data_IF_374154599270
#
_entry.id   IF_374154599270
#
_cell.length_a   1.000
_cell.length_b   1.000
_cell.length_c   1.000
_cell.angle_alpha   90.00
_cell.angle_beta   90.00
_cell.angle_gamma   90.00
#
_symmetry.space_group_name_H-M   'P 1'
#
loop_
_entity.id
_entity.type
_entity.pdbx_description
1 polymer ?
#
# COMPACT_ATOMS: atom_id res chain seq x y z
N UNK A 1 9.19 -12.75 -26.37
CA UNK A 1 9.08 -12.12 -24.67
C UNK A 1 9.23 -10.85 -25.26
N UNK A 2 8.27 -9.81 -24.70
CA UNK A 2 8.58 -8.50 -24.68
C UNK A 2 8.68 -7.67 -23.40
N UNK A 3 10.13 -7.24 -23.29
CA UNK A 3 10.59 -6.47 -21.78
C UNK A 3 9.93 -5.14 -21.57
N UNK A 4 8.81 -4.67 -20.87
CA UNK A 4 8.61 -3.51 -20.27
C UNK A 4 9.81 -3.61 -18.85
N UNK A 5 9.96 -2.00 -18.82
CA UNK A 5 10.56 -1.84 -17.53
C UNK A 5 9.74 -0.75 -17.20
N UNK A 6 9.07 -1.07 -15.96
CA UNK A 6 7.77 -0.26 -15.04
C UNK A 6 8.98 0.22 -13.75
N UNK A 7 8.99 1.56 -14.08
CA UNK A 7 9.28 2.39 -12.65
C UNK A 7 8.57 2.31 -11.63
N UNK A 8 8.39 1.25 -11.34
CA UNK A 8 8.10 1.55 -9.77
C UNK A 8 8.17 2.29 -9.11
N UNK A 9 8.49 3.65 -7.84
CA UNK A 9 8.98 4.07 -7.20
C UNK A 9 9.90 3.17 -6.43
N UNK A 10 10.98 3.87 -5.83
CA UNK A 10 12.16 3.24 -5.29
C UNK A 10 12.64 1.91 -4.88
N UNK A 11 13.89 1.79 -5.97
CA UNK A 11 15.03 1.24 -5.71
C UNK A 11 15.14 -0.31 -6.78
N UNK A 12 14.10 -0.77 -6.58
CA UNK A 12 14.13 -1.72 -7.96
C UNK A 12 13.33 -2.09 -9.23
N UNK A 13 13.99 -1.40 -10.44
CA UNK A 13 13.31 -1.94 -11.71
C UNK A 13 12.80 -3.20 -11.71
N UNK A 14 11.60 -3.20 -11.42
CA UNK A 14 10.70 -4.39 -11.46
C UNK A 14 10.24 -4.74 -13.24
N UNK A 15 10.92 -5.49 -13.73
CA UNK A 15 11.11 -6.01 -15.12
C UNK A 15 9.58 -6.70 -15.22
N UNK A 16 8.44 -6.17 -15.88
CA UNK A 16 7.10 -7.43 -16.27
C UNK A 16 7.71 -7.46 -17.40
N UNK A 17 7.06 -9.23 -17.71
CA UNK A 17 7.34 -9.67 -19.14
C UNK A 17 6.11 -10.02 -19.33
N UNK A 18 5.93 -9.67 -20.61
CA UNK A 18 4.80 -9.82 -21.71
C UNK A 18 5.01 -10.66 -23.15
N UNK A 19 3.89 -12.04 -23.16
CA UNK A 19 3.91 -12.73 -24.32
C UNK A 19 3.91 -11.67 -25.31
N UNK A 20 4.96 -11.56 -26.27
CA UNK A 20 4.32 -10.80 -27.80
C UNK A 20 3.14 -11.90 -28.42
N UNK A 21 2.70 -11.61 -29.47
CA UNK A 21 2.18 -12.19 -30.13
C UNK A 21 2.55 -13.73 -30.76
N UNK A 22 3.71 -13.72 -31.20
CA UNK A 22 4.88 -14.61 -31.69
C UNK A 22 5.06 -15.50 -30.72
N UNK A 23 5.30 -15.05 -29.32
CA UNK A 23 5.72 -15.70 -27.84
C UNK A 23 4.36 -16.69 -27.30
N UNK A 24 3.26 -15.96 -27.37
CA UNK A 24 1.68 -16.50 -27.05
C UNK A 24 1.59 -17.87 -28.30
N UNK A 25 1.89 -17.53 -29.30
CA UNK A 25 1.17 -19.11 -30.51
C UNK A 25 2.64 -20.16 -30.34
N UNK A 26 3.93 -19.62 -29.73
CA UNK A 26 4.83 -20.80 -29.34
C UNK A 26 4.59 -21.08 -27.82
N UNK A 27 3.88 -20.42 -27.04
CA UNK A 27 2.98 -21.00 -25.64
C UNK A 27 2.57 -22.35 -25.85
N UNK A 28 1.77 -21.27 -27.09
CA UNK A 28 0.67 -22.50 -27.44
C UNK A 28 0.65 -23.76 -27.99
N UNK A 29 1.98 -24.07 -28.60
CA UNK A 29 2.42 -25.21 -29.30
C UNK A 29 3.28 -25.84 -28.18
N UNK A 30 3.99 -25.21 -27.46
CA UNK A 30 4.16 -25.84 -25.96
C UNK A 30 2.87 -26.53 -25.36
N UNK A 31 2.09 -26.13 -25.02
CA UNK A 31 1.05 -26.29 -24.57
C UNK A 31 0.53 -27.61 -25.22
N UNK A 32 0.50 -27.66 -26.50
CA UNK A 32 -0.47 -28.34 -27.42
C UNK A 32 0.71 -29.74 -27.02
N UNK A 33 1.70 -29.75 -27.90
CA UNK A 33 2.53 -30.88 -27.24
C UNK A 33 2.57 -31.39 -25.58
N UNK A 34 2.38 -30.57 -24.34
CA UNK A 34 2.04 -31.05 -23.16
C UNK A 34 1.34 -31.92 -22.86
N UNK A 35 0.30 -31.12 -23.48
CA UNK A 35 -0.99 -31.38 -23.23
C UNK A 35 -1.94 -33.03 -23.48
N UNK A 36 -0.86 -33.43 -24.91
CA UNK A 36 -0.77 -34.53 -25.57
C UNK A 36 0.16 -35.58 -24.96
N UNK A 37 0.80 -35.01 -23.77
CA UNK A 37 1.96 -35.82 -23.18
C UNK A 37 1.55 -37.44 -22.48
N UNK A 38 2.00 -38.21 -22.39
CA UNK A 38 1.13 -39.37 -21.87
C UNK A 38 1.79 -39.62 -20.33
N UNK A 39 0.80 -39.64 -19.55
CA UNK A 39 1.18 -39.13 -17.78
C UNK A 39 0.46 -40.99 -16.78
N UNK A 40 0.96 -41.44 -15.97
CA UNK A 40 0.84 -42.11 -15.50
C UNK A 40 -0.27 -41.03 -14.17
N UNK A 41 -1.50 -41.36 -14.01
CA UNK A 41 -2.69 -40.97 -12.75
C UNK A 41 -3.15 -41.52 -12.01
N UNK A 42 -2.84 -41.16 -11.09
CA UNK A 42 -3.82 -42.21 -9.53
C UNK A 42 -4.98 -41.58 -9.11
N UNK A 43 -5.98 -41.93 -10.32
CA UNK A 43 -7.43 -40.68 -9.68
C UNK A 43 -7.70 -41.22 -7.77
N UNK A 44 -8.47 -39.90 -7.82
CA UNK A 44 -8.98 -39.76 -6.29
C UNK A 44 -9.83 -41.23 -5.75
N UNK A 45 -10.28 -41.93 -6.51
CA UNK A 45 -11.05 -43.42 -7.04
C UNK A 45 -10.02 -44.62 -6.69
N UNK A 46 -8.64 -43.81 -6.81
CA UNK A 46 -7.66 -45.09 -6.43
C UNK A 46 -7.43 -45.60 -7.84
N UNK A 47 -8.14 -45.66 -9.12
CA UNK A 47 -7.91 -46.08 -10.51
C UNK A 47 -6.31 -45.53 -10.44
N UNK A 48 -6.00 -46.23 -11.62
CA UNK A 48 -4.33 -45.95 -12.16
C UNK A 48 -4.44 -46.08 -13.58
N UNK A 49 -4.37 -45.05 -14.38
CA UNK A 49 -4.25 -45.07 -15.89
C UNK A 49 -3.11 -44.22 -16.47
N UNK A 50 -2.73 -45.16 -17.63
CA UNK A 50 -1.74 -43.85 -18.46
C UNK A 50 -3.00 -43.59 -19.70
N UNK A 51 -2.57 -42.14 -19.42
CA UNK A 51 -3.59 -41.26 -20.46
C UNK A 51 -2.83 -39.86 -20.46
N UNK A 52 -3.10 -39.34 -21.69
CA UNK A 52 -2.68 -38.03 -21.80
C UNK A 52 -2.98 -36.98 -21.12
N UNK A 53 -2.44 -35.62 -20.55
CA UNK A 53 -2.53 -34.69 -19.49
C UNK A 53 -3.95 -34.08 -19.54
N UNK A 54 -4.60 -33.79 -21.14
CA UNK A 54 -5.91 -33.31 -21.42
C UNK A 54 -6.75 -34.49 -21.10
N UNK A 55 -6.32 -35.86 -21.11
CA UNK A 55 -7.82 -36.75 -21.40
C UNK A 55 -8.26 -36.82 -19.38
N UNK A 56 -6.78 -37.05 -18.71
CA UNK A 56 -6.64 -37.16 -17.41
C UNK A 56 -8.12 -35.52 -16.70
N UNK A 57 -6.97 -34.65 -17.23
CA UNK A 57 -8.47 -33.56 -16.79
C UNK A 57 -9.43 -33.44 -17.26
N UNK A 58 -10.30 -33.98 -18.44
CA UNK A 58 -11.57 -34.47 -18.42
C UNK A 58 -11.72 -35.18 -18.07
N UNK A 59 -11.23 -36.44 -17.48
CA UNK A 59 -11.44 -37.43 -16.26
C UNK A 59 -11.89 -37.27 -14.99
N UNK A 60 -11.18 -36.33 -14.58
CA UNK A 60 -11.28 -35.85 -13.17
C UNK A 60 -12.62 -34.57 -12.90
N UNK A 61 -13.43 -35.01 -12.07
CA UNK A 61 -14.04 -33.96 -11.28
C UNK A 61 -13.76 -32.50 -10.47
N UNK A 62 -11.48 -32.86 -10.46
CA UNK A 62 -11.37 -31.70 -9.63
C UNK A 62 -11.41 -30.42 -10.66
N UNK A 63 -11.55 -29.04 -10.12
CA UNK A 63 -11.72 -28.19 -10.44
C UNK A 63 -9.82 -27.56 -10.84
N UNK A 64 -9.30 -28.22 -11.73
CA UNK A 64 -7.67 -28.38 -11.86
C UNK A 64 -7.72 -27.56 -13.25
N UNK A 65 -6.96 -26.75 -13.46
CA UNK A 65 -6.29 -26.73 -14.38
C UNK A 65 -4.73 -27.73 -15.22
N UNK A 66 -4.99 -27.70 -16.67
CA UNK A 66 -3.09 -28.06 -16.87
C UNK A 66 -2.20 -27.90 -16.58
N UNK A 67 -2.17 -26.76 -15.98
CA UNK A 67 -0.77 -26.60 -15.35
C UNK A 67 -0.58 -27.01 -13.76
N UNK A 68 -2.08 -26.62 -13.16
CA UNK A 68 -2.04 -27.52 -11.68
C UNK A 68 -1.91 -28.73 -11.69
N UNK A 69 -2.08 -29.52 -12.47
CA UNK A 69 -2.23 -31.00 -12.75
C UNK A 69 -0.52 -31.14 -12.47
N UNK A 70 0.18 -30.19 -13.15
CA UNK A 70 1.73 -31.05 -13.02
C UNK A 70 2.04 -30.60 -11.52
N UNK A 71 1.76 -30.55 -10.35
CA UNK A 71 2.21 -29.72 -9.12
C UNK A 71 2.08 -30.99 -8.39
N UNK A 72 1.14 -31.89 -8.69
CA UNK A 72 0.49 -33.17 -7.97
C UNK A 72 1.43 -34.11 -8.77
N UNK A 73 2.72 -33.94 -9.92
CA UNK A 73 3.73 -35.43 -10.45
C UNK A 73 4.99 -35.24 -9.43
N UNK A 74 4.76 -36.53 -9.24
CA UNK A 74 6.16 -36.94 -8.45
C UNK A 74 7.31 -37.15 -9.76
N UNK A 75 8.27 -37.29 -8.97
CA UNK A 75 9.98 -37.67 -10.00
C UNK A 75 9.79 -38.71 -10.78
N UNK A 76 8.96 -39.76 -10.15
CA UNK A 76 8.58 -40.67 -10.96
C UNK A 76 8.16 -40.51 -12.80
N UNK A 77 7.36 -39.32 -13.17
CA UNK A 77 6.32 -38.65 -13.78
C UNK A 77 4.94 -39.25 -13.67
N UNK A 78 4.39 -39.17 -12.44
CA UNK A 78 3.15 -40.04 -11.85
C UNK A 78 2.82 -39.09 -11.30
N UNK A 79 1.31 -39.01 -11.59
CA UNK A 79 0.52 -37.67 -11.57
C UNK A 79 -0.44 -38.33 -9.97
N UNK A 80 -0.68 -38.08 -8.68
CA UNK A 80 -1.26 -38.45 -8.00
C UNK A 80 -2.36 -37.31 -7.42
N UNK A 81 -3.79 -37.95 -7.66
CA UNK A 81 -4.83 -37.06 -7.68
C UNK A 81 -5.51 -37.80 -6.39
N UNK A 82 -5.18 -39.09 -5.21
CA UNK A 82 -5.81 -39.75 -4.82
C UNK A 82 -5.52 -39.16 -3.35
N UNK A 83 -6.72 -39.37 -2.82
CA UNK A 83 -7.21 -38.16 -1.55
C UNK A 83 -7.17 -36.86 -1.77
N UNK A 84 -7.20 -36.32 -2.89
CA UNK A 84 -7.98 -34.74 -3.66
C UNK A 84 -9.14 -34.51 -3.35
N UNK A 85 -9.94 -33.78 -2.82
CA UNK A 85 -11.34 -33.29 -3.05
C UNK A 85 -11.39 -31.63 -3.60
N UNK A 86 -12.62 -31.65 -4.14
CA UNK A 86 -12.40 -30.29 -4.77
C UNK A 86 -12.16 -29.03 -3.45
N UNK A 87 -12.78 -29.41 -2.32
CA UNK A 87 -12.43 -28.15 -1.69
C UNK A 87 -10.93 -28.04 -1.25
N UNK A 88 -9.85 -29.34 -1.09
CA UNK A 88 -8.91 -29.58 -0.75
C UNK A 88 -7.93 -28.80 -2.19
N UNK A 89 -8.62 -29.02 -2.85
CA UNK A 89 -8.13 -28.42 -4.72
C UNK A 89 -8.05 -26.79 -4.56
N UNK A 90 -9.22 -26.60 -4.24
CA UNK A 90 -9.37 -24.90 -3.77
C UNK A 90 -8.73 -23.93 -2.86
N UNK A 91 -8.29 -24.40 -1.70
CA UNK A 91 -7.91 -24.44 -0.68
C UNK A 91 -6.45 -24.45 -1.11
N UNK A 92 -5.65 -25.38 -1.99
CA UNK A 92 -4.29 -25.80 -2.34
C UNK A 92 -3.96 -24.45 -3.52
N UNK A 93 -5.12 -24.57 -3.99
CA UNK A 93 -4.87 -23.35 -5.41
C UNK A 93 -5.06 -21.94 -4.75
N UNK A 94 -6.30 -22.09 -3.89
CA UNK A 94 -6.04 -20.41 -2.69
C UNK A 94 -4.76 -20.51 -2.14
N UNK A 95 -4.11 -21.05 -1.75
CA UNK A 95 -2.54 -20.59 -1.54
C UNK A 95 -1.65 -20.90 -2.23
N UNK A 96 -1.51 -21.26 -3.41
CA UNK A 96 -0.46 -20.80 -4.24
C UNK A 96 -0.98 -20.14 -5.44
N UNK A 97 -2.14 -19.75 -5.29
CA UNK A 97 -2.46 -18.50 -5.98
C UNK A 97 -1.62 -17.50 -4.90
N UNK A 98 -0.61 -17.18 -4.28
CA UNK A 98 -0.33 -16.13 -3.55
C UNK A 98 -0.76 -15.23 -4.81
N UNK A 99 -1.73 -14.46 -4.42
CA UNK A 99 -2.80 -13.31 -5.46
C UNK A 99 -1.00 -12.43 -5.05
N UNK A 100 -0.36 -12.15 -6.24
CA UNK A 100 0.37 -11.45 -6.48
C UNK A 100 0.19 -9.92 -6.03
N UNK A 101 1.05 -9.69 -4.34
CA UNK A 101 0.77 -8.40 -3.56
C UNK A 101 0.73 -7.50 -4.95
N UNK A 102 0.11 -6.68 -4.98
CA UNK A 102 0.47 -5.51 -5.74
C UNK A 102 0.78 -4.13 -5.07
N UNK A 103 1.57 -3.71 -5.51
CA UNK A 103 2.42 -2.45 -4.63
C UNK A 103 2.73 -1.31 -6.05
N UNK A 104 1.31 -0.61 -5.36
CA UNK A 104 1.60 0.80 -6.90
C UNK A 104 1.59 2.16 -5.45
N UNK A 105 3.45 2.16 -5.75
CA UNK A 105 4.21 3.27 -4.86
C UNK A 105 4.44 4.30 -5.97
N UNK A 106 4.17 5.25 -6.41
CA UNK A 106 4.67 6.05 -7.11
C UNK A 106 4.82 6.74 -6.10
N UNK A 107 5.79 7.80 -6.35
CA UNK A 107 5.91 8.95 -5.84
C UNK A 107 6.63 8.92 -3.93
N UNK A 108 6.33 7.83 -3.91
CA UNK A 108 7.14 6.96 -2.39
C UNK A 108 8.67 7.77 -2.29
N UNK A 109 8.67 8.38 -1.19
CA UNK A 109 10.06 8.88 -1.16
C UNK A 109 10.94 8.16 -0.78
N UNK A 110 12.46 8.27 -0.89
CA UNK A 110 13.28 7.10 0.06
C UNK A 110 13.18 7.99 1.21
N UNK A 111 13.17 7.20 2.58
CA UNK A 111 13.18 7.58 3.70
C UNK A 111 14.93 6.71 3.85
N UNK A 112 15.67 7.98 4.13
CA UNK A 112 17.49 7.43 4.63
C UNK A 112 17.66 6.90 5.80
N UNK A 113 16.91 7.43 6.80
CA UNK A 113 17.06 7.13 8.41
C UNK A 113 15.88 7.54 8.84
N UNK A 114 15.06 6.42 9.88
CA UNK A 114 14.05 6.67 10.77
C UNK A 114 14.16 6.86 12.29
N UNK A 115 14.09 7.69 12.72
CA UNK A 115 14.02 7.91 14.26
C UNK A 115 12.77 8.13 15.01
N UNK A 116 12.61 7.45 15.96
CA UNK A 116 11.54 7.48 16.79
C UNK A 116 10.12 6.84 16.33
N UNK A 117 9.47 7.32 16.80
CA UNK A 117 7.65 6.83 16.20
C UNK A 117 7.35 5.20 15.87
N UNK A 118 7.99 4.82 17.13
CA UNK A 118 7.68 3.38 17.24
C UNK A 118 6.58 3.24 17.54
N UNK A 119 6.22 3.80 18.79
CA UNK A 119 4.87 4.22 19.33
C UNK A 119 3.50 4.12 18.34
N UNK A 120 4.15 5.03 17.61
CA UNK A 120 2.73 5.75 16.68
C UNK A 120 2.67 4.44 15.39
N UNK A 121 3.89 3.70 15.29
CA UNK A 121 4.03 2.76 13.93
C UNK A 121 3.07 1.35 14.75
N UNK A 122 3.39 1.55 15.61
CA UNK A 122 2.92 0.27 16.51
C UNK A 122 1.04 0.35 16.39
N UNK A 123 1.18 1.45 17.21
CA UNK A 123 -0.62 1.97 17.38
C UNK A 123 -1.13 1.95 15.75
N UNK A 124 -0.98 2.18 14.88
CA UNK A 124 -1.45 1.84 13.74
C UNK A 124 -1.13 0.79 12.93
N UNK A 125 -0.60 -0.15 12.74
CA UNK A 125 0.06 -1.34 12.46
C UNK A 125 -0.78 -2.34 13.40
N UNK A 126 -0.97 -1.99 14.83
CA UNK A 126 -1.86 -3.05 15.92
C UNK A 126 -3.63 -2.96 14.74
N UNK A 127 -4.23 -1.73 14.97
CA UNK A 127 -4.64 -1.30 14.17
C UNK A 127 -5.74 -1.85 13.47
N UNK A 128 -4.23 -1.84 12.00
CA UNK A 128 -5.11 -2.01 11.10
C UNK A 128 -5.16 -3.58 10.71
N UNK A 129 -3.87 -4.45 11.48
CA UNK A 129 -4.05 -5.98 11.63
C UNK A 129 -5.14 -6.71 12.13
N UNK A 130 -5.64 -5.84 13.22
CA UNK A 130 -6.81 -6.28 14.03
C UNK A 130 -8.39 -6.46 13.62
N UNK A 131 -8.40 -5.12 12.87
CA UNK A 131 -9.32 -4.96 11.83
C UNK A 131 -9.54 -3.91 10.75
N UNK A 132 -10.26 -3.26 10.01
CA UNK A 132 -10.24 -2.62 8.57
C UNK A 132 -10.61 -1.24 9.62
N UNK A 133 -9.84 -0.46 8.95
CA UNK A 133 -9.81 0.82 9.77
C UNK A 133 -9.44 2.06 9.10
N UNK A 134 -9.48 3.21 9.11
CA UNK A 134 -9.09 4.57 8.64
C UNK A 134 -8.67 5.58 9.35
N UNK A 135 -7.28 6.07 9.61
CA UNK A 135 -6.55 6.74 10.30
C UNK A 135 -6.38 7.80 9.61
N UNK A 136 -6.24 9.16 10.36
CA UNK A 136 -5.63 10.30 10.49
C UNK A 136 -4.50 11.13 10.86
N UNK A 137 -3.66 11.48 9.98
CA UNK A 137 -2.41 11.62 10.87
C UNK A 137 -2.06 13.26 10.69
N UNK A 138 -2.61 13.97 11.26
CA UNK A 138 -2.61 15.17 11.28
C UNK A 138 -1.16 15.82 12.07
N UNK A 139 -0.33 16.65 11.61
CA UNK A 139 0.86 17.50 11.97
C UNK A 139 1.75 18.44 11.10
N UNK A 140 2.32 19.54 11.54
CA UNK A 140 2.68 20.55 10.74
C UNK A 140 3.91 20.14 9.96
N UNK A 141 4.42 20.57 9.20
CA UNK A 141 5.41 20.59 8.10
C UNK A 141 6.97 20.20 9.10
N UNK A 142 7.33 19.04 8.31
CA UNK A 142 8.82 18.86 8.65
C UNK A 142 8.88 17.46 9.36
N UNK A 143 7.01 17.39 10.64
CA UNK A 143 6.98 16.72 11.89
C UNK A 143 6.98 15.54 11.45
N UNK A 144 7.77 14.83 10.19
CA UNK A 144 7.65 13.33 9.76
C UNK A 144 6.98 12.50 9.49
N UNK A 145 5.44 13.03 8.58
CA UNK A 145 4.53 12.01 8.13
C UNK A 145 4.68 11.55 7.07
N UNK A 146 5.33 12.07 5.99
CA UNK A 146 6.14 10.92 5.25
C UNK A 146 6.90 9.85 5.12
N UNK A 147 7.70 10.21 6.30
CA UNK A 147 8.80 8.95 7.27
C UNK A 147 7.97 7.87 7.51
N UNK A 148 6.67 8.31 8.49
CA UNK A 148 5.47 7.21 9.07
C UNK A 148 5.25 6.29 7.84
N UNK A 149 4.52 7.54 6.62
CA UNK A 149 3.65 6.78 5.55
C UNK A 149 4.36 5.57 4.48
N UNK A 150 5.77 6.13 5.07
CA UNK A 150 6.99 5.18 4.29
C UNK A 150 7.33 3.63 5.10
N UNK A 151 7.34 3.74 6.30
CA UNK A 151 7.27 2.61 7.74
C UNK A 151 6.21 1.70 7.78
N UNK A 152 4.71 3.02 7.50
CA UNK A 152 3.56 2.01 8.14
C UNK A 152 3.29 1.41 6.43
N UNK A 153 3.93 1.44 5.08
CA UNK A 153 3.86 0.76 4.01
C UNK A 153 4.68 -0.53 3.55
N UNK A 154 5.64 -0.25 4.32
CA UNK A 154 7.51 -1.12 4.82
C UNK A 154 6.30 -2.27 5.40
N UNK A 155 5.58 -2.41 6.57
CA UNK A 155 5.62 -2.74 7.38
C UNK A 155 4.52 -4.03 6.90
N UNK A 156 3.31 -3.60 5.87
CA UNK A 156 2.40 -4.27 4.94
C UNK A 156 2.78 -4.94 3.72
N UNK A 157 3.84 -4.79 3.29
CA UNK A 157 4.64 -4.58 1.77
C UNK A 157 4.56 -6.25 1.59
N UNK A 158 4.26 -7.34 2.60
CA UNK A 158 4.18 -8.93 2.14
C UNK A 158 2.88 -9.37 2.25
N UNK A 159 1.58 -8.23 3.23
CA UNK A 159 0.53 -8.77 3.80
C UNK A 159 -0.56 -8.34 2.38
N UNK A 160 -0.57 -7.13 2.27
CA UNK A 160 -1.42 -6.38 1.37
C UNK A 160 -1.06 -5.97 0.13
N UNK A 161 -1.73 -5.86 -0.93
CA UNK A 161 -1.99 -4.63 -1.97
C UNK A 161 -1.74 -3.34 -1.35
N UNK A 162 -0.84 -2.99 -2.21
CA UNK A 162 -0.81 -1.12 -1.53
C UNK A 162 -0.50 0.06 -2.24
N UNK A 163 -1.46 0.56 -1.96
CA UNK A 163 -1.39 1.72 -2.87
C UNK A 163 -0.83 3.33 -1.83
N UNK A 164 -0.08 4.17 -2.52
CA UNK A 164 0.41 5.43 -2.09
C UNK A 164 -0.19 6.25 -3.06
N UNK A 165 -0.59 6.91 -2.91
CA UNK A 165 -1.13 8.73 -3.70
C UNK A 165 -0.76 9.76 -2.36
N UNK A 166 0.25 10.68 -3.17
CA UNK A 166 0.81 11.87 -2.80
C UNK A 166 0.36 13.02 -3.87
N UNK A 167 -0.64 13.54 -2.62
CA UNK A 167 -1.34 14.93 -3.72
C UNK A 167 -0.09 15.77 -3.86
N UNK A 168 -0.80 16.68 -4.81
CA UNK A 168 -0.10 17.88 -5.18
C UNK A 168 -1.34 19.04 -5.59
N UNK A 169 -0.91 19.73 -5.42
CA UNK A 169 -1.51 21.17 -5.38
C UNK A 169 -2.10 21.55 -6.97
N UNK A 170 -1.89 20.72 -8.02
CA UNK A 170 -2.50 21.18 -9.10
C UNK A 170 -3.84 19.90 -9.28
N UNK A 171 -3.83 19.00 -8.42
CA UNK A 171 -4.21 17.64 -8.71
C UNK A 171 -5.92 17.66 -8.36
N UNK A 172 -6.66 17.28 -8.43
CA UNK A 172 -8.43 16.85 -8.02
C UNK A 172 -8.79 15.32 -7.82
N UNK A 173 -9.97 15.27 -7.53
CA UNK A 173 -10.34 13.98 -7.38
C UNK A 173 -10.15 13.07 -8.38
N UNK A 174 -9.57 13.22 -9.71
CA UNK A 174 -9.95 12.57 -10.78
C UNK A 174 -8.41 11.66 -10.70
N UNK A 175 -7.77 12.41 -10.47
CA UNK A 175 -6.15 11.99 -10.10
C UNK A 175 -5.94 10.92 -9.69
N UNK A 176 -7.10 10.82 -8.23
CA UNK A 176 -6.90 9.77 -7.39
C UNK A 176 -7.79 8.59 -7.33
N UNK A 177 -8.64 8.74 -8.33
CA UNK A 177 -9.39 7.85 -9.10
C UNK A 177 -8.86 7.41 -9.81
N UNK A 178 -7.57 7.71 -10.68
CA UNK A 178 -7.46 7.31 -11.68
C UNK A 178 -6.19 6.58 -11.35
N UNK A 179 -5.38 6.65 -9.97
CA UNK A 179 -4.50 5.88 -9.27
C UNK A 179 -5.29 5.05 -8.96
N UNK A 180 -6.64 4.76 -8.37
CA UNK A 180 -7.31 3.80 -7.80
C UNK A 180 -7.50 2.84 -8.99
N UNK A 181 -8.04 3.28 -9.82
CA UNK A 181 -8.38 2.47 -11.14
C UNK A 181 -7.20 1.81 -11.95
N UNK A 182 -6.18 2.63 -12.07
CA UNK A 182 -4.71 1.27 -12.60
C UNK A 182 -3.96 0.44 -11.40
N UNK A 183 -4.06 1.37 -9.75
CA UNK A 183 -3.94 -0.08 -8.95
C UNK A 183 -4.70 -1.57 -8.73
N UNK A 184 -6.40 -1.13 -8.81
CA UNK A 184 -7.55 -2.10 -8.75
C UNK A 184 -6.95 -2.81 -9.96
N UNK A 185 -6.57 -2.43 -11.26
CA UNK A 185 -6.60 -2.88 -12.60
C UNK A 185 -5.64 -4.08 -12.22
N UNK A 186 -4.23 -3.37 -12.18
CA UNK A 186 -3.42 -4.18 -11.51
C UNK A 186 -3.63 -5.55 -10.10
N UNK A 187 -5.07 -5.49 -9.37
CA UNK A 187 -5.03 -6.23 -8.93
C UNK A 187 -6.25 -7.13 -9.17
N UNK A 188 -6.61 -7.24 -10.86
CA UNK A 188 -7.71 -7.71 -11.77
C UNK A 188 -8.59 -7.45 -11.77
N UNK A 189 -8.70 -6.17 -10.97
CA UNK A 189 -10.18 -5.63 -10.97
C UNK A 189 -10.49 -3.97 -11.94
N UNK A 190 -11.34 -4.31 -13.59
CA UNK A 190 -10.99 -3.42 -14.29
C UNK A 190 -12.43 -2.31 -13.94
N UNK A 191 -13.43 -2.62 -13.11
CA UNK A 191 -14.70 -2.08 -13.17
C UNK A 191 -14.66 -0.37 -12.98
N UNK A 192 -13.51 0.07 -12.08
CA UNK A 192 -13.27 1.47 -11.53
C UNK A 192 -13.21 1.84 -13.48
N UNK A 193 -11.86 1.23 -13.84
CA UNK A 193 -11.17 1.89 -14.96
C UNK A 193 -12.30 2.01 -16.07
N UNK A 194 -13.26 1.18 -16.60
CA UNK A 194 -13.90 1.42 -17.20
C UNK A 194 -15.03 2.17 -16.93
N UNK A 195 -15.50 2.27 -15.88
CA UNK A 195 -16.32 3.71 -15.49
C UNK A 195 -15.93 4.87 -16.21
N UNK A 196 -14.31 5.03 -15.26
CA UNK A 196 -13.98 6.47 -15.67
C UNK A 196 -13.62 6.61 -16.88
N UNK A 197 -13.45 5.25 -17.71
CA UNK A 197 -13.27 5.97 -19.37
C UNK A 197 -14.87 6.06 -19.90
N UNK A 198 -15.53 5.64 -19.54
CA UNK A 198 -16.96 5.72 -20.09
C UNK A 198 -17.42 7.18 -19.51
N UNK A 199 -16.80 7.80 -18.11
CA UNK A 199 -17.49 9.16 -17.53
C UNK A 199 -16.93 10.22 -17.41
N UNK A 200 -16.98 11.11 -17.96
CA UNK A 200 -15.98 12.63 -18.25
C UNK A 200 -16.10 13.16 -16.63
N UNK A 201 -17.48 12.91 -15.76
CA UNK A 201 -17.12 13.59 -14.74
C UNK A 201 -18.25 12.20 -14.01
N UNK A 202 -17.30 11.56 -12.82
CA UNK A 202 -17.66 10.53 -12.63
C UNK A 202 -18.50 10.93 -10.96
N UNK A 203 -19.56 9.98 -11.03
CA UNK A 203 -20.26 10.23 -9.72
C UNK A 203 -19.84 9.67 -8.25
N UNK A 204 -19.51 10.50 -7.53
CA UNK A 204 -19.07 9.90 -6.25
C UNK A 204 -19.50 9.02 -5.63
N UNK A 205 -20.82 8.69 -5.58
CA UNK A 205 -21.18 7.25 -4.73
C UNK A 205 -20.63 6.05 -5.70
N UNK A 206 -20.82 6.36 -7.36
CA UNK A 206 -20.59 4.92 -7.84
C UNK A 206 -19.05 4.94 -7.69
N UNK A 207 -18.08 6.01 -8.25
CA UNK A 207 -16.93 5.71 -7.85
C UNK A 207 -16.35 5.04 -6.66
N UNK A 208 -17.07 5.61 -5.36
CA UNK A 208 -16.84 5.09 -4.09
C UNK A 208 -17.14 3.36 -4.15
N UNK A 209 -18.52 2.78 -4.65
CA UNK A 209 -18.64 1.73 -4.98
C UNK A 209 -17.87 0.88 -5.44
N UNK A 210 -17.31 1.46 -6.37
CA UNK A 210 -16.52 0.17 -7.45
C UNK A 210 -15.22 0.20 -6.41
N UNK A 211 -14.84 1.47 -5.99
CA UNK A 211 -13.25 1.08 -5.10
C UNK A 211 -13.53 0.20 -3.51
N UNK A 212 -14.64 0.12 -3.23
CA UNK A 212 -14.95 -0.50 -2.40
C UNK A 212 -15.00 -1.93 -2.73
N UNK A 213 -16.06 -1.91 -3.29
CA UNK A 213 -15.90 -3.63 -4.31
C UNK A 213 -14.73 -3.96 -4.96
N UNK A 214 -13.83 -3.40 -5.58
CA UNK A 214 -12.06 -4.02 -5.52
C UNK A 214 -11.37 -4.18 -4.55
N UNK A 215 -11.65 -3.56 -3.54
CA UNK A 215 -11.25 -3.50 -2.07
C UNK A 215 -11.02 -4.65 -1.36
N UNK A 216 -12.84 -5.29 -1.75
CA UNK A 216 -13.63 -6.39 -1.05
C UNK A 216 -12.71 -7.78 -1.41
N UNK A 217 -12.40 -7.46 -2.44
CA UNK A 217 -11.68 -9.00 -2.65
C UNK A 217 -10.48 -9.45 -2.27
N UNK A 218 -9.80 -8.48 -2.18
CA UNK A 218 -8.10 -8.66 -1.59
C UNK A 218 -7.80 -7.50 -0.16
N UNK A 219 -7.16 -8.39 1.03
CA UNK A 219 -6.11 -7.20 1.76
C UNK A 219 -5.17 -6.23 1.53
N UNK A 220 -5.73 -4.92 1.77
CA UNK A 220 -4.80 -3.45 1.23
C UNK A 220 -5.27 -2.68 1.78
N UNK A 221 -4.24 -1.84 1.46
CA UNK A 221 -3.57 -0.73 2.57
C UNK A 221 -3.73 0.67 1.21
N UNK A 222 -4.23 1.24 1.43
CA UNK A 222 -4.54 3.06 0.87
C UNK A 222 -3.53 4.11 1.75
N UNK A 223 -2.87 4.57 1.37
CA UNK A 223 -1.72 5.51 2.23
C UNK A 223 -1.89 6.65 1.13
N UNK A 224 -2.59 7.94 1.90
CA UNK A 224 -2.74 9.53 1.21
C UNK A 224 -1.45 9.85 1.94
N UNK A 225 -1.11 10.75 1.41
CA UNK A 225 0.01 11.84 1.51
C UNK A 225 0.14 13.29 1.51
N UNK A 226 0.45 14.11 1.90
CA UNK A 226 -0.01 15.59 1.58
C UNK A 226 -1.40 16.45 1.25
N UNK A 227 -2.26 15.19 1.67
CA UNK A 227 -3.94 15.69 1.38
C UNK A 227 -4.04 17.32 1.52
N UNK A 228 -3.47 17.95 2.92
CA UNK A 228 -3.99 19.42 3.08
C UNK A 228 -3.73 20.12 1.52
N UNK A 229 -2.53 19.71 0.64
CA UNK A 229 -2.67 20.37 -1.06
C UNK A 229 -3.89 20.19 -1.94
N UNK A 230 -4.71 19.19 -1.92
CA UNK A 230 -6.19 19.60 -2.61
C UNK A 230 -6.89 20.49 -2.06
N UNK A 231 -7.64 21.27 -2.98
CA UNK A 231 -8.75 22.00 -2.39
C UNK A 231 -10.01 21.49 -2.70
N UNK A 232 -9.97 20.58 -3.55
CA UNK A 232 -11.10 19.87 -4.19
C UNK A 232 -12.21 19.47 -3.11
N UNK A 233 -13.00 19.95 -3.16
CA UNK A 233 -14.39 19.16 -1.86
C UNK A 233 -14.65 18.02 -2.77
N UNK A 234 -14.76 17.13 -4.04
CA UNK A 234 -15.01 16.16 -4.18
C UNK A 234 -14.39 15.00 -3.74
N UNK A 235 -12.64 15.68 -3.59
CA UNK A 235 -12.20 14.29 -3.14
C UNK A 235 -12.39 13.58 -1.57
N UNK A 236 -13.16 15.33 -0.70
CA UNK A 236 -13.06 15.30 0.57
C UNK A 236 -14.30 14.41 0.59
N UNK A 237 -15.18 14.68 0.04
CA UNK A 237 -16.64 13.90 -0.01
C UNK A 237 -16.19 12.30 -0.48
N UNK A 238 -15.43 12.15 -1.47
CA UNK A 238 -14.76 10.67 -1.71
C UNK A 238 -14.28 9.56 -0.72
N UNK A 239 -13.77 10.80 -0.07
CA UNK A 239 -12.69 10.04 1.18
C UNK A 239 -13.48 9.87 2.28
N UNK A 240 -14.66 10.79 2.71
CA UNK A 240 -15.53 10.58 3.65
C UNK A 240 -16.45 9.41 3.56
N UNK A 241 -17.45 9.00 2.26
CA UNK A 241 -17.72 8.09 1.94
C UNK A 241 -16.92 6.91 1.99
N UNK A 242 -15.87 6.51 1.56
CA UNK A 242 -14.93 5.57 1.38
C UNK A 242 -14.45 5.03 2.66
N UNK A 243 -14.13 6.19 3.85
CA UNK A 243 -14.24 5.58 5.57
C UNK A 243 -14.88 5.16 5.89
N UNK A 244 -16.42 5.19 5.78
CA UNK A 244 -17.62 4.64 5.94
C UNK A 244 -17.48 3.50 5.65
N UNK A 245 -17.31 3.15 3.85
CA UNK A 245 -17.38 1.75 3.88
C UNK A 245 -16.50 0.53 4.00
N UNK A 246 -15.10 1.28 4.36
CA UNK A 246 -13.87 1.03 4.99
C UNK A 246 -14.08 -0.14 6.00
N UNK A 247 -14.47 0.70 7.22
CA UNK A 247 -15.38 -0.21 8.60
C UNK A 247 -16.01 -1.24 8.20
N UNK A 248 -16.50 -1.57 6.76
CA UNK A 248 -17.54 -2.62 6.47
C UNK A 248 -16.52 -3.60 5.87
N UNK A 249 -15.00 -3.55 5.81
CA UNK A 249 -14.67 -4.44 4.66
C UNK A 249 -14.37 -5.66 5.67
N UNK A 250 -13.22 -6.44 4.99
CA UNK A 250 -12.30 -7.44 6.01
C UNK A 250 -10.52 -6.32 5.42
N UNK A 251 -9.84 -6.18 6.58
CA UNK A 251 -8.58 -6.47 6.12
C UNK A 251 -8.12 -4.84 5.51
N UNK A 252 -8.74 -4.06 5.27
CA UNK A 252 -9.13 -3.22 4.66
C UNK A 252 -8.51 -1.70 5.16
N UNK A 253 -7.31 -1.15 4.65
CA UNK A 253 -6.74 0.80 5.65
C UNK A 253 -7.00 0.79 4.63
N UNK A 254 -6.93 2.59 5.60
CA UNK A 254 -6.86 3.70 4.83
C UNK A 254 -6.17 4.78 5.92
N UNK A 255 -4.97 5.26 4.95
CA UNK A 255 -3.96 6.08 6.09
C UNK A 255 -3.96 6.81 5.45
N UNK A 256 -4.09 8.46 5.98
CA UNK A 256 -4.43 9.92 5.82
C UNK A 256 -3.32 10.66 6.24
N UNK A 257 -2.69 11.28 5.72
CA UNK A 257 -1.64 12.43 6.13
C UNK A 257 -1.82 13.67 5.78
N UNK A 258 -2.11 14.26 6.65
CA UNK A 258 -2.55 15.89 6.32
C UNK A 258 -1.65 17.40 7.24
N UNK A 259 -1.36 18.05 6.96
CA UNK A 259 -1.54 19.29 7.72
C UNK A 259 -2.14 19.68 8.81
N UNK A 260 -3.22 19.85 8.14
CA UNK A 260 -4.27 20.23 8.72
C UNK A 260 -5.61 19.27 9.47
N UNK A 261 -6.10 19.63 10.73
CA UNK A 261 -7.36 18.93 10.84
C UNK A 261 -8.39 19.47 10.43
N UNK A 262 -8.37 19.76 9.10
CA UNK A 262 -9.68 19.36 8.65
C UNK A 262 -10.33 18.20 8.74
N UNK A 263 -11.69 18.73 9.24
CA UNK A 263 -12.59 17.37 9.21
C UNK A 263 -13.23 16.76 8.06
N UNK A 264 -12.26 16.03 7.35
CA UNK A 264 -12.10 15.72 6.20
C UNK A 264 -13.49 14.52 5.85
N UNK A 265 -13.21 13.62 7.56
CA UNK A 265 -13.21 12.71 7.69
C UNK A 265 -14.07 12.32 8.66
N UNK A 266 -15.43 11.61 8.69
CA UNK A 266 -16.22 11.54 10.54
C UNK A 266 -15.03 10.53 11.38
N UNK A 267 -15.26 11.21 12.53
CA UNK A 267 -14.57 10.21 13.57
C UNK A 267 -15.58 8.99 14.39
N UNK A 268 -16.43 9.59 14.14
CA UNK A 268 -17.32 8.47 14.60
C UNK A 268 -18.70 8.63 13.70
N UNK A 269 -19.70 7.07 13.42
CA UNK A 269 -20.90 7.36 12.58
C UNK A 269 -22.09 7.93 13.51
N UNK A 270 -23.18 7.53 12.78
CA UNK A 270 -25.07 7.99 13.67
C UNK A 270 -24.31 7.32 14.92
N UNK A 271 -24.42 5.62 14.95
CA UNK A 271 -24.13 5.12 16.59
C UNK A 271 -23.42 5.48 17.60
N UNK A 272 -22.25 6.43 17.32
CA UNK A 272 -21.18 7.14 18.22
C UNK A 272 -20.09 5.99 17.98
N UNK A 273 -20.27 5.00 16.62
CA UNK A 273 -18.87 3.92 16.68
C UNK A 273 -17.05 4.68 16.10
N UNK A 274 -16.36 4.81 16.64
CA UNK A 274 -14.79 5.21 16.28
C UNK A 274 -14.89 5.38 14.73
N UNK A 275 -14.70 5.69 13.76
CA UNK A 275 -15.22 5.53 12.12
C UNK A 275 -13.16 5.80 11.58
N UNK A 276 -12.78 6.90 12.27
CA UNK A 276 -11.62 7.12 12.30
C UNK A 276 -10.91 7.53 12.82
N UNK A 277 -9.89 6.69 13.21
CA UNK A 277 -8.62 7.27 14.38
C UNK A 277 -8.00 8.37 14.10
N UNK A 278 -7.96 9.55 14.80
CA UNK A 278 -7.26 10.45 14.84
C UNK A 278 -5.85 10.83 15.53
N UNK A 279 -5.09 10.61 15.16
CA UNK A 279 -3.40 10.50 15.29
C UNK A 279 -2.31 11.68 15.34
N UNK A 280 -2.86 12.84 15.92
CA UNK A 280 -1.91 14.22 15.88
C UNK A 280 -0.42 13.52 16.01
N UNK A 281 0.36 13.86 15.10
CA UNK A 281 1.97 13.82 15.21
C UNK A 281 2.82 15.11 15.89
N UNK A 282 3.07 14.48 17.47
CA UNK A 282 3.74 15.53 18.23
C UNK A 282 5.36 15.74 17.52
N UNK A 283 6.28 16.63 18.48
CA UNK A 283 7.77 16.47 17.92
C UNK A 283 8.51 14.84 18.56
N UNK A 284 9.51 14.59 18.10
CA UNK A 284 10.19 13.61 18.60
C UNK A 284 10.48 13.50 20.69
N UNK A 285 10.63 12.59 21.13
CA UNK A 285 11.16 12.51 22.28
C UNK A 285 12.37 13.11 22.75
N UNK A 286 13.09 13.34 23.53
CA UNK A 286 14.50 13.03 23.54
C UNK A 286 15.26 12.09 23.59
N UNK A 287 15.30 10.82 23.46
CA UNK A 287 15.98 9.91 22.94
C UNK A 287 16.02 9.66 21.20
N UNK A 288 14.72 10.26 20.79
CA UNK A 288 15.14 10.20 19.36
C UNK A 288 15.53 11.02 18.99
N UNK A 289 15.32 12.30 19.21
CA UNK A 289 16.09 13.93 19.21
C UNK A 289 17.63 13.61 19.15
N UNK A 290 18.09 12.99 20.24
CA UNK A 290 19.20 12.69 20.24
C UNK A 290 20.27 12.24 19.72
N UNK A 291 19.13 10.77 18.98
CA UNK A 291 19.59 9.77 17.78
C UNK A 291 19.66 10.97 16.78
N UNK A 292 18.86 11.59 15.91
CA UNK A 292 19.02 12.82 15.08
C UNK A 292 20.59 13.67 14.87
N UNK A 293 21.08 14.65 16.34
CA UNK A 293 22.00 15.05 16.17
C UNK A 293 23.54 14.23 16.53
N UNK A 294 23.63 13.15 15.81
CA UNK A 294 25.05 12.17 16.02
C UNK A 294 26.01 13.08 15.28
N UNK A 295 26.00 13.98 14.61
CA UNK A 295 26.87 14.39 13.95
C UNK A 295 27.40 15.35 14.93
N UNK A 296 27.15 15.90 16.23
CA UNK A 296 27.78 16.68 17.14
C UNK A 296 28.44 15.77 18.62
N UNK A 297 29.13 15.16 17.95
CA UNK A 297 29.91 14.14 18.56
C UNK A 297 30.44 14.78 20.59
N UNK A 298 30.80 16.20 20.54
CA UNK A 298 31.15 16.66 21.85
C UNK A 298 29.79 17.61 22.25
N UNK A 299 28.73 17.84 22.03
CA UNK A 299 27.36 18.12 22.51
C UNK A 299 27.73 17.65 24.08
N UNK A 300 27.44 18.49 24.88
CA UNK A 300 27.10 18.07 26.50
C UNK A 300 25.49 18.30 26.76
N UNK A 301 25.06 17.81 28.05
CA UNK A 301 23.79 17.85 28.93
C UNK A 301 22.82 19.14 28.51
N UNK A 302 23.52 20.23 28.64
CA UNK A 302 23.11 21.56 28.75
C UNK A 302 22.60 22.11 27.31
N UNK A 303 23.61 21.82 26.12
CA UNK A 303 23.82 22.05 25.17
C UNK A 303 22.77 21.31 24.22
N UNK A 304 22.49 20.01 24.25
CA UNK A 304 21.67 19.21 23.87
C UNK A 304 19.83 19.62 24.76
N UNK A 305 20.21 19.81 25.79
CA UNK A 305 18.85 20.70 26.50
C UNK A 305 18.54 21.79 26.30
N UNK A 306 19.32 22.87 25.84
CA UNK A 306 18.72 23.70 25.04
C UNK A 306 18.27 23.59 23.75
N UNK A 307 18.73 22.44 23.18
CA UNK A 307 18.01 22.38 21.73
C UNK A 307 16.87 21.71 21.37
N UNK A 308 16.75 20.98 22.71
CA UNK A 308 15.59 20.20 22.77
C UNK A 308 14.34 21.26 22.82
N UNK A 309 14.84 21.87 23.69
CA UNK A 309 13.48 22.73 24.07
C UNK A 309 13.65 24.19 23.35
N UNK A 310 13.95 24.21 22.51
CA UNK A 310 14.29 24.84 21.25
C UNK A 310 12.69 24.51 20.33
N UNK A 311 13.62 23.37 19.69
CA UNK A 311 12.88 22.38 18.90
C UNK A 311 11.81 22.02 19.22
N UNK A 312 11.59 21.54 20.26
CA UNK A 312 10.80 20.72 20.87
C UNK A 312 10.45 19.28 20.28
N UNK A 313 11.49 18.83 20.07
CA UNK A 313 12.02 17.37 19.01
C UNK A 313 11.53 17.20 17.27
N UNK A 314 11.58 18.89 16.78
CA UNK A 314 10.61 18.53 15.50
C UNK A 314 11.81 18.45 14.95
N UNK A 315 11.79 17.04 14.34
CA UNK A 315 12.99 16.25 12.89
C UNK A 315 13.35 16.92 12.13
N UNK A 316 12.74 18.02 11.35
CA UNK A 316 12.92 19.02 10.35
C UNK A 316 14.40 19.67 11.03
N UNK A 317 14.00 20.25 12.03
CA UNK A 317 14.72 21.49 12.66
C UNK A 317 15.95 21.01 13.34
N UNK A 318 15.69 19.40 13.63
CA UNK A 318 17.00 18.87 14.48
C UNK A 318 17.98 18.39 13.29
N UNK A 319 17.36 17.85 12.06
CA UNK A 319 18.12 17.75 11.13
C UNK A 319 19.21 18.99 10.36
N UNK A 320 18.48 20.19 10.13
CA UNK A 320 19.09 21.21 10.00
C UNK A 320 19.82 21.56 11.37
N UNK A 321 19.87 21.68 11.70
CA UNK A 321 21.00 22.02 13.09
C UNK A 321 21.98 20.49 12.81
N UNK A 322 21.58 19.54 12.48
CA UNK A 322 22.78 18.46 12.79
C UNK A 322 23.62 18.54 11.64
N UNK A 323 23.39 19.42 10.09
CA UNK A 323 23.66 19.76 9.08
C UNK A 323 24.74 20.58 9.15
N UNK A 324 24.29 21.73 9.69
CA UNK A 324 24.97 22.91 10.02
C UNK A 324 26.33 23.16 10.85
N UNK A 325 27.44 23.88 10.25
CA UNK A 325 28.14 24.18 11.44
C UNK A 325 27.62 25.73 12.01
N UNK A 326 26.64 25.05 13.28
CA UNK A 326 25.84 26.12 13.16
C UNK A 326 26.37 26.98 14.77
N UNK A 327 27.28 27.67 15.00
CA UNK A 327 27.83 28.16 16.12
C UNK A 327 27.18 29.75 16.25
N UNK A 328 26.82 30.24 15.01
CA UNK A 328 26.61 31.85 15.09
C UNK A 328 25.83 32.43 14.10
N UNK A 329 25.04 32.03 13.32
CA UNK A 329 23.73 32.45 12.34
C UNK A 329 22.71 31.83 13.39
N UNK A 330 22.66 30.49 13.97
CA UNK A 330 21.59 29.72 14.33
C UNK A 330 20.13 30.69 14.60
N UNK A 331 20.21 31.74 15.74
CA UNK A 331 18.97 32.21 16.39
C UNK A 331 18.42 32.77 15.32
N UNK A 332 18.82 33.66 14.63
CA UNK A 332 18.10 34.14 13.53
C UNK A 332 17.58 33.48 12.24
N UNK A 333 18.26 32.38 11.75
CA UNK A 333 18.00 31.15 11.16
C UNK A 333 17.17 30.45 11.66
N UNK A 334 16.94 29.89 12.84
CA UNK A 334 15.58 29.15 13.13
C UNK A 334 14.53 30.17 13.66
N UNK A 335 14.58 31.08 14.19
CA UNK A 335 13.70 32.20 14.49
C UNK A 335 12.96 32.30 13.38
N UNK A 336 13.72 32.72 12.14
CA UNK A 336 13.09 33.30 10.67
C UNK A 336 12.39 31.89 9.90
N UNK A 337 13.24 30.63 10.26
CA UNK A 337 12.25 29.01 9.76
C UNK A 337 11.10 29.28 10.86
N UNK A 338 11.30 29.35 12.07
CA UNK A 338 9.85 28.99 12.41
C UNK A 338 8.81 30.39 12.97
N UNK A 339 9.04 31.69 12.65
CA UNK A 339 8.02 31.93 12.25
C UNK A 339 7.57 32.17 10.74
N UNK A 340 8.47 31.79 9.62
CA UNK A 340 7.73 32.11 8.35
C UNK A 340 7.24 30.56 7.94
N UNK A 341 7.69 29.16 8.73
CA UNK A 341 7.26 28.00 8.09
C UNK A 341 5.82 27.83 9.06
N UNK A 342 6.22 27.93 10.62
CA UNK A 342 5.26 27.53 11.48
C UNK A 342 4.22 28.40 11.77
N UNK A 343 4.45 29.43 12.18
CA UNK A 343 3.66 30.85 12.82
C UNK A 343 3.16 31.75 11.12
N UNK A 344 3.45 31.84 10.27
CA UNK A 344 2.39 32.58 9.57
C UNK A 344 1.65 31.46 8.74
N UNK A 345 1.25 30.09 8.94
CA UNK A 345 0.64 29.20 8.44
C UNK A 345 -0.33 28.93 9.54
N UNK A 346 0.13 29.51 10.98
CA UNK A 346 -1.16 29.41 11.80
C UNK A 346 -1.55 30.51 12.06
N UNK A 347 -1.17 31.43 11.58
CA UNK A 347 -2.41 32.84 11.23
C UNK A 347 -3.13 32.99 10.21
N UNK A 348 -3.25 32.22 9.38
CA UNK A 348 -3.91 32.53 7.95
C UNK A 348 -5.09 30.96 7.97
N UNK A 349 -5.68 30.81 8.74
CA UNK A 349 -6.79 29.49 9.09
C UNK A 349 -7.99 30.87 10.12
#
# INVERSE_FOLDING_TARGET
>A
IERQAHVTGVSRKRKAYFLTDEGAKVADEIWGRVSETNVRVVFSDGRSEKTSLAEAIESTELPLRHVDMLRYMHDSGTIDLSGLTPELVERDLSKHIEKQLVSYLNDLPRTRRFYGREKELDVMANLLEAKSASILVPGIAGIGKTSLSTKILDRFTHRRNLLYHRCQDWEGSRAFLEACAEWLSAVGNNDLSDYLASSPVPQTNMAVNLIANGLSESPSLIVIDDLHKVGDETLYSILRELTLRINTLKEVGLVMFSRSFRMVVPESDQSGNIVTLVMPLQGLDAESSRQILTAMPKMDSDQFTHIYSLSRGHPLILELINRGNVAETFHATLEAFVEKEIFSRLSGS
#
